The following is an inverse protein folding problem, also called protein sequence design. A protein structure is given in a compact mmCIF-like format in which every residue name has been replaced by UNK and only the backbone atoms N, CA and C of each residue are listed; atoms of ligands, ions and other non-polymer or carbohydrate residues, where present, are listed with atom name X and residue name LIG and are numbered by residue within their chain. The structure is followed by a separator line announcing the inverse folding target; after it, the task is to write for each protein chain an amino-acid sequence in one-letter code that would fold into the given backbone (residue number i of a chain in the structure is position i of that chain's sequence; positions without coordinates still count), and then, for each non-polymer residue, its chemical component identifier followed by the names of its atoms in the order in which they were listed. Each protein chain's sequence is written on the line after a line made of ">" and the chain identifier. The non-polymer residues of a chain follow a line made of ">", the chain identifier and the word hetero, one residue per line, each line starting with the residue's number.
data_IF_983505328851
#
_entry.id   IF_983505328851
#
_cell.length_a   1.000
_cell.length_b   1.000
_cell.length_c   1.000
_cell.angle_alpha   90.00
_cell.angle_beta   90.00
_cell.angle_gamma   90.00
#
_symmetry.space_group_name_H-M   'P 1'
#
loop_
_entity.id
_entity.type
_entity.pdbx_description
1 polymer ?
#
# COMPACT_ATOMS: atom_id res chain seq x y z
N UNK A 1 14.51 -47.83 18.93
CA UNK A 1 13.65 -46.64 18.93
C UNK A 1 13.95 -45.44 18.20
N UNK A 2 14.43 -44.54 17.64
CA UNK A 2 14.38 -42.94 17.27
C UNK A 2 13.22 -42.69 17.46
N UNK A 3 13.12 -41.74 18.68
CA UNK A 3 11.79 -40.79 18.65
C UNK A 3 12.03 -40.10 17.42
N UNK A 4 10.55 -40.01 17.43
CA UNK A 4 9.98 -38.78 15.82
C UNK A 4 10.15 -37.84 16.65
N UNK A 5 11.29 -36.83 16.03
CA UNK A 5 11.71 -35.63 15.96
C UNK A 5 11.17 -34.79 14.77
N UNK A 6 9.73 -34.00 15.25
CA UNK A 6 9.50 -32.57 14.83
C UNK A 6 9.70 -31.27 14.87
N UNK A 7 9.97 -30.73 13.78
CA UNK A 7 10.48 -29.74 13.89
C UNK A 7 8.81 -28.69 13.52
N UNK A 8 9.38 -27.61 14.40
CA UNK A 8 7.90 -26.33 13.67
C UNK A 8 8.81 -25.41 13.11
N UNK A 9 8.51 -24.83 12.23
CA UNK A 9 8.77 -23.61 11.51
C UNK A 9 7.57 -22.70 11.34
N UNK A 10 8.34 -21.02 11.69
CA UNK A 10 6.78 -20.05 11.71
C UNK A 10 7.34 -19.51 10.58
N UNK A 11 6.50 -18.94 9.76
CA UNK A 11 6.44 -17.97 8.59
C UNK A 11 5.86 -16.71 8.75
N UNK A 12 6.71 -15.88 9.39
CA UNK A 12 5.85 -14.12 8.97
C UNK A 12 5.90 -13.95 7.79
N UNK A 13 4.24 -13.47 7.41
CA UNK A 13 4.28 -12.58 6.46
C UNK A 13 5.10 -12.07 6.26
N UNK A 14 5.59 -11.52 5.09
CA UNK A 14 6.47 -9.68 4.46
C UNK A 14 5.66 -8.99 4.34
N UNK A 15 5.79 -7.36 5.14
CA UNK A 15 5.43 -6.26 5.33
C UNK A 15 4.94 -6.27 3.38
N UNK A 16 3.94 -5.21 2.95
CA UNK A 16 3.20 -5.26 1.90
C UNK A 16 3.16 -3.54 1.70
N UNK A 17 3.06 -2.74 2.51
CA UNK A 17 3.04 -1.37 3.47
C UNK A 17 3.98 -1.28 4.43
N UNK A 18 4.29 0.02 4.20
CA UNK A 18 5.27 0.93 5.54
C UNK A 18 4.72 2.17 5.82
N UNK A 19 4.06 2.69 6.80
CA UNK A 19 3.93 4.33 7.43
C UNK A 19 5.30 4.63 7.34
N UNK A 20 5.71 5.44 6.68
CA UNK A 20 7.34 5.72 7.18
C UNK A 20 7.42 7.29 8.06
N UNK A 21 6.13 7.82 8.11
CA UNK A 21 6.04 8.83 8.97
C UNK A 21 6.07 8.40 10.25
N UNK A 22 5.51 7.03 11.04
CA UNK A 22 5.11 6.19 12.22
C UNK A 22 5.50 5.13 11.90
N UNK A 23 6.74 5.37 11.82
CA UNK A 23 8.10 3.71 11.18
C UNK A 23 7.05 2.39 11.85
N UNK A 24 6.12 1.94 10.98
CA UNK A 24 5.31 0.38 10.88
C UNK A 24 5.23 -0.16 10.17
N UNK A 25 5.29 -1.07 10.09
CA UNK A 25 4.98 -2.00 8.78
C UNK A 25 4.14 -2.67 8.76
N UNK A 26 2.86 -2.96 7.53
CA UNK A 26 1.91 -3.82 7.68
C UNK A 26 1.52 -5.02 6.48
N UNK A 27 1.26 -5.80 6.72
CA UNK A 27 1.19 -7.41 6.39
C UNK A 27 -0.28 -6.83 5.27
N UNK A 28 -0.85 -6.15 5.56
CA UNK A 28 -2.30 -5.66 4.50
C UNK A 28 -1.95 -4.00 4.49
N UNK A 29 -2.31 -4.09 3.03
CA UNK A 29 -2.31 -2.37 2.54
C UNK A 29 -3.76 -1.73 3.62
N UNK A 30 -4.93 -2.04 3.30
CA UNK A 30 -6.02 -1.22 4.16
C UNK A 30 -5.82 -1.33 5.33
N UNK A 31 -5.18 -2.22 6.57
CA UNK A 31 -4.73 -1.81 7.96
C UNK A 31 -4.16 -0.58 7.52
N UNK A 32 -2.98 -0.36 6.69
CA UNK A 32 -2.04 1.07 6.23
C UNK A 32 -2.63 1.75 6.55
N UNK A 33 -3.89 2.02 5.51
CA UNK A 33 -4.69 3.00 5.33
C UNK A 33 -5.54 3.57 6.32
N UNK A 34 -6.16 2.02 6.89
CA UNK A 34 -6.94 2.90 7.63
C UNK A 34 -6.30 3.76 9.60
N UNK A 35 -5.37 2.85 9.81
CA UNK A 35 -4.60 3.11 10.75
C UNK A 35 -3.47 4.75 10.49
N UNK A 36 -3.97 5.02 9.13
CA UNK A 36 -2.83 6.39 8.18
C UNK A 36 -3.62 7.50 9.05
N UNK A 37 -2.96 8.82 9.27
CA UNK A 37 -3.60 10.21 9.69
C UNK A 37 -3.18 10.93 8.82
N UNK A 38 -3.81 12.19 8.71
CA UNK A 38 -3.23 13.10 8.30
C UNK A 38 -1.91 13.40 7.67
N UNK A 39 -1.42 13.56 6.61
CA UNK A 39 0.25 14.23 6.18
C UNK A 39 1.33 12.87 6.66
N UNK A 40 0.68 11.30 6.74
CA UNK A 40 1.28 10.46 6.64
C UNK A 40 1.80 10.25 5.22
N UNK A 41 3.12 9.19 5.09
CA UNK A 41 3.26 9.13 4.50
C UNK A 41 3.53 7.23 4.44
N UNK A 42 2.46 6.86 3.34
CA UNK A 42 2.24 5.25 3.33
C UNK A 42 3.14 4.61 1.99
N UNK A 43 4.39 4.09 1.99
CA UNK A 43 5.25 3.32 1.13
C UNK A 43 4.68 1.72 1.48
N UNK A 44 4.25 1.44 -0.51
CA UNK A 44 3.78 0.15 -0.50
C UNK A 44 4.50 -0.40 -1.53
N UNK A 45 5.00 -1.48 -1.38
CA UNK A 45 5.49 -2.97 -2.53
C UNK A 45 5.48 -2.78 -3.51
N UNK A 46 6.53 -2.89 -4.34
CA UNK A 46 5.94 -3.36 -5.91
C UNK A 46 5.44 -4.22 -6.41
N UNK A 47 4.23 -4.67 -5.84
CA UNK A 47 3.88 -5.92 -5.80
C UNK A 47 1.92 -5.54 -6.49
N UNK A 48 1.49 -6.61 -6.75
CA UNK A 48 -0.18 -6.44 -7.10
C UNK A 48 -1.01 -7.21 -5.83
N UNK A 49 -1.51 -5.94 -5.16
CA UNK A 49 -2.28 -5.91 -4.12
C UNK A 49 -4.36 -5.99 -4.11
N UNK A 50 -5.14 -7.15 -4.45
CA UNK A 50 -6.25 -7.09 -4.70
C UNK A 50 -7.21 -6.58 -3.42
N UNK A 51 -8.27 -5.84 -4.15
CA UNK A 51 -9.18 -5.24 -2.85
C UNK A 51 -9.49 -3.75 -3.29
N UNK A 52 -10.60 -3.14 -2.64
CA UNK A 52 -10.45 -2.01 -2.94
C UNK A 52 -10.29 -1.05 -1.74
N UNK A 53 -9.57 0.28 -1.89
CA UNK A 53 -8.92 1.33 -1.26
C UNK A 53 -9.50 2.51 -1.01
N UNK A 54 -9.10 2.94 0.05
CA UNK A 54 -9.72 4.16 0.02
C UNK A 54 -8.97 4.77 1.21
N UNK A 55 -8.45 6.46 0.92
CA UNK A 55 -8.35 7.23 1.40
C UNK A 55 -9.45 8.18 2.38
N UNK A 56 -9.19 7.87 3.60
CA UNK A 56 -10.16 8.54 4.75
C UNK A 56 -9.48 10.06 4.87
N UNK A 57 -8.38 10.33 4.58
CA UNK A 57 -7.89 11.78 5.04
C UNK A 57 -6.67 11.65 4.22
N UNK A 58 -6.33 12.84 4.24
CA UNK A 58 -4.86 13.62 3.16
C UNK A 58 -3.55 13.09 3.25
N UNK A 59 -3.11 11.59 2.79
CA UNK A 59 -2.00 10.99 2.55
C UNK A 59 -0.96 11.11 1.58
N UNK A 60 0.05 10.74 1.60
CA UNK A 60 1.53 10.72 0.46
C UNK A 60 1.13 9.22 0.71
N UNK A 61 0.28 8.16 -0.84
CA UNK A 61 0.55 7.06 -1.09
C UNK A 61 1.57 7.04 -2.11
N UNK A 62 2.54 6.11 -1.88
CA UNK A 62 3.89 6.01 -2.84
C UNK A 62 3.78 4.42 -2.80
N UNK A 63 3.59 4.30 -4.41
CA UNK A 63 3.96 2.82 -4.55
C UNK A 63 5.24 2.20 -4.96
N UNK A 64 5.54 0.83 -5.75
CA UNK A 64 7.03 0.67 -6.09
C UNK A 64 8.18 0.79 -5.25
N UNK A 65 7.75 0.22 -3.97
CA UNK A 65 9.34 0.22 -3.17
C UNK A 65 9.80 -1.22 -3.75
N UNK A 66 11.04 -1.31 -2.89
CA UNK A 66 11.32 -2.96 -2.62
C UNK A 66 10.76 -3.77 -1.50
N UNK A 67 10.97 -4.91 -1.39
CA UNK A 67 11.10 -5.07 -0.06
C UNK A 67 11.47 -4.74 1.28
N UNK A 68 12.60 -4.45 0.74
CA UNK A 68 13.47 -2.93 2.17
C UNK A 68 12.35 -1.89 2.56
N UNK A 69 11.69 -1.43 1.89
CA UNK A 69 11.23 -0.21 1.90
C UNK A 69 12.30 1.08 1.80
N UNK A 70 13.38 0.52 1.09
CA UNK A 70 14.53 1.64 1.00
C UNK A 70 14.94 2.17 0.47
N UNK A 71 13.86 1.84 -0.99
CA UNK A 71 14.36 2.90 -2.49
C UNK A 71 13.11 2.15 -3.31
N UNK A 72 13.10 2.85 -4.00
CA UNK A 72 12.00 2.33 -5.28
C UNK A 72 12.55 1.33 -6.17
N UNK A 73 12.35 0.13 -6.47
CA UNK A 73 12.41 -1.35 -7.48
C UNK A 73 12.54 -0.62 -9.02
N UNK A 74 11.97 0.25 -9.48
CA UNK A 74 11.32 0.77 -10.97
C UNK A 74 10.24 -0.25 -11.27
N UNK A 75 9.78 -1.04 -10.76
CA UNK A 75 8.24 -1.71 -10.85
C UNK A 75 6.93 -0.58 -10.52
N UNK A 76 5.73 -0.69 -10.43
CA UNK A 76 4.74 0.65 -10.16
C UNK A 76 4.08 -0.58 -9.11
N UNK A 77 3.30 -0.45 -7.74
CA UNK A 77 2.33 -1.18 -7.46
C UNK A 77 1.51 -1.12 -8.02
N UNK A 78 0.55 -2.46 -8.00
CA UNK A 78 -1.11 -2.49 -8.93
C UNK A 78 -1.57 -2.56 -7.80
N UNK A 79 -2.99 -1.37 -7.48
CA UNK A 79 -4.31 -1.71 -7.19
C UNK A 79 -5.37 -1.98 -7.73
N UNK A 80 -5.85 -3.00 -7.53
CA UNK A 80 -6.42 -4.40 -8.31
C UNK A 80 -7.87 -4.33 -7.57
N UNK A 81 -8.35 -3.31 -7.68
CA UNK A 81 -10.27 -2.95 -7.00
C UNK A 81 -10.46 -1.60 -7.44
N UNK A 82 -9.57 -0.70 -7.43
CA UNK A 82 -9.71 0.81 -7.78
C UNK A 82 -9.30 1.37 -6.23
N UNK A 83 -9.02 2.51 -6.36
CA UNK A 83 -8.63 3.57 -5.56
C UNK A 83 -10.37 4.62 -5.17
N UNK A 84 -10.48 5.18 -4.04
CA UNK A 84 -11.40 6.22 -3.51
C UNK A 84 -10.52 6.70 -2.96
N UNK A 85 -10.49 8.35 -2.89
CA UNK A 85 -10.59 9.58 -1.95
C UNK A 85 -11.79 9.80 -1.51
N UNK A 86 -12.10 9.63 0.15
CA UNK A 86 -13.64 9.91 0.62
C UNK A 86 -12.99 11.19 1.46
N UNK A 87 -12.00 11.94 1.68
CA UNK A 87 -11.51 12.98 2.02
C UNK A 87 -10.23 13.44 2.06
N UNK A 88 -9.96 14.66 2.39
CA UNK A 88 -8.26 15.53 2.78
C UNK A 88 -7.33 15.34 0.98
N UNK A 89 -6.19 16.17 1.68
CA UNK A 89 -5.76 16.00 0.15
C UNK A 89 -4.40 15.11 0.31
N UNK A 90 -4.68 14.14 -1.04
CA UNK A 90 -4.08 13.36 -0.49
C UNK A 90 -3.13 12.94 -1.76
N UNK A 91 -1.60 12.73 -2.05
CA UNK A 91 -0.80 12.69 -3.32
C UNK A 91 -0.50 11.01 -3.69
N UNK A 92 -0.92 10.96 -4.42
CA UNK A 92 -0.52 9.56 -4.99
C UNK A 92 0.43 9.44 -6.07
N UNK A 93 1.65 8.32 -6.12
CA UNK A 93 2.71 8.28 -7.21
C UNK A 93 2.81 6.91 -7.20
N UNK A 94 3.56 6.65 -8.21
CA UNK A 94 3.66 5.70 -8.70
C UNK A 94 3.10 4.16 -8.62
N UNK A 95 1.56 4.06 -9.09
CA UNK A 95 0.50 3.19 -8.59
C UNK A 95 -0.02 2.95 -10.37
N UNK A 96 -0.15 1.56 -10.34
CA UNK A 96 -1.20 1.37 -11.63
C UNK A 96 -2.52 0.80 -11.00
N UNK A 97 -3.48 1.65 -11.39
CA UNK A 97 -5.22 1.76 -10.21
C UNK A 97 -5.72 0.93 -11.74
N UNK A 98 -6.18 -0.51 -11.36
CA UNK A 98 -7.37 -1.04 -12.05
C UNK A 98 -8.37 -0.63 -11.61
N UNK A 99 -9.70 -1.01 -12.62
CA UNK A 99 -10.70 -0.46 -12.52
C UNK A 99 -11.01 1.05 -12.09
N UNK A 100 -11.51 1.71 -11.18
CA UNK A 100 -11.71 2.82 -10.71
C UNK A 100 -11.13 3.61 -9.85
N UNK A 101 -10.57 4.93 -10.09
CA UNK A 101 -10.29 6.13 -9.33
C UNK A 101 -11.41 6.90 -9.43
N UNK A 102 -12.01 7.27 -8.19
CA UNK A 102 -13.18 7.85 -7.60
C UNK A 102 -12.77 9.48 -6.33
N UNK A 103 -12.86 10.29 -7.01
CA UNK A 103 -12.88 11.58 -5.93
C UNK A 103 -14.21 11.56 -5.34
N UNK A 104 -14.76 11.29 -3.85
CA UNK A 104 -15.73 11.70 -3.47
C UNK A 104 -15.78 13.10 -2.74
N UNK A 105 -15.17 13.17 -2.20
CA UNK A 105 -14.65 14.53 -1.73
C UNK A 105 -13.24 14.60 -1.07
N UNK A 106 -12.72 15.80 -1.33
CA UNK A 106 -11.22 15.97 -1.21
C UNK A 106 -10.51 16.00 -2.33
N UNK A 107 -9.03 15.92 -2.60
CA UNK A 107 -8.49 16.51 -3.91
C UNK A 107 -7.15 15.34 -3.79
N UNK A 108 -6.81 14.91 -4.91
CA UNK A 108 -5.68 13.94 -5.24
C UNK A 108 -4.50 14.90 -6.13
N UNK A 109 -3.75 14.41 -5.95
CA UNK A 109 -2.43 15.31 -6.91
C UNK A 109 -1.66 14.38 -7.02
N UNK A 110 -1.49 13.64 -8.89
CA UNK A 110 -0.79 12.56 -9.15
C UNK A 110 0.22 12.47 -9.39
N UNK A 111 1.49 11.64 -9.44
CA UNK A 111 2.35 12.14 -10.20
C UNK A 111 3.08 10.60 -10.53
N UNK A 112 3.07 10.00 -11.95
CA UNK A 112 3.42 8.85 -12.30
C UNK A 112 2.29 7.61 -12.25
N UNK A 113 1.06 8.15 -12.17
CA UNK A 113 -0.69 7.58 -11.72
C UNK A 113 -1.08 6.82 -13.44
N UNK A 114 -0.99 5.60 -13.07
CA UNK A 114 -2.08 4.99 -14.47
C UNK A 114 -3.36 4.13 -14.02
N UNK A 115 -4.11 4.83 -14.99
CA UNK A 115 -5.57 4.08 -14.82
C UNK A 115 -5.74 2.99 -15.98
N UNK A 116 -6.06 1.57 -15.59
CA UNK A 116 -6.71 0.46 -16.47
C UNK A 116 -7.94 0.24 -16.04
N UNK A 117 -8.31 -0.45 -17.48
CA UNK A 117 -9.31 -0.95 -17.32
C UNK A 117 -9.48 -2.03 -16.26
#
# INVERSE_FOLDING_TARGET
>A
MDAAKSVSATFTLAPVAKNVTKPKSHTVLAAALFEAESGNEIDVLDTQIDGLFTLNTGILLSGGWNAGFTGKSGMKTVLNGGLTIQSGASTANTLDVMGQLIIKAGSLTVDGISLKP
#
